data_IF_589152558138
#
_entry.id   IF_589152558138
#
_cell.length_a   1.000
_cell.length_b   1.000
_cell.length_c   1.000
_cell.angle_alpha   90.00
_cell.angle_beta   90.00
_cell.angle_gamma   90.00
#
_symmetry.space_group_name_H-M   'P 1'
#
loop_
_entity.id
_entity.type
_entity.pdbx_description
1 polymer ?
#
# COMPACT_ATOMS: atom_id res chain seq x y z
N UNK A 1 14.13 -9.31 26.74
CA UNK A 1 13.51 -9.71 25.33
C UNK A 1 12.30 -9.75 24.88
N UNK A 2 11.47 -8.75 24.80
CA UNK A 2 10.18 -8.57 24.25
C UNK A 2 9.42 -9.73 23.12
N UNK A 3 8.52 -10.28 23.89
CA UNK A 3 7.90 -12.06 23.29
C UNK A 3 7.52 -10.84 21.94
N UNK A 4 6.93 -11.78 20.57
CA UNK A 4 6.67 -11.33 19.44
C UNK A 4 5.20 -11.27 19.67
N UNK A 5 4.82 -9.90 19.73
CA UNK A 5 3.50 -9.96 19.99
C UNK A 5 2.90 -10.89 18.27
N UNK A 6 1.83 -11.20 18.30
CA UNK A 6 1.15 -11.74 17.08
C UNK A 6 0.81 -10.96 16.03
N UNK A 7 1.07 -9.64 15.88
CA UNK A 7 0.97 -8.42 15.38
C UNK A 7 2.81 -8.90 14.24
N UNK A 8 3.92 -9.24 15.04
CA UNK A 8 5.16 -9.14 14.30
C UNK A 8 5.29 -10.43 14.00
N UNK A 9 4.49 -11.02 13.74
CA UNK A 9 4.48 -12.63 12.72
C UNK A 9 3.54 -12.28 11.90
N UNK A 10 2.50 -11.60 11.73
CA UNK A 10 2.29 -11.37 10.76
C UNK A 10 2.53 -10.67 9.60
N UNK A 11 2.82 -9.38 10.23
CA UNK A 11 3.99 -8.15 9.63
C UNK A 11 5.09 -8.38 9.14
N UNK A 12 6.15 -9.52 8.89
CA UNK A 12 7.78 -9.55 8.72
C UNK A 12 8.38 -8.35 9.19
N UNK A 13 7.92 -7.53 10.35
CA UNK A 13 8.89 -6.37 10.76
C UNK A 13 10.03 -7.33 11.29
N UNK A 14 10.94 -7.36 10.99
CA UNK A 14 12.42 -7.83 11.28
C UNK A 14 12.93 -6.27 10.94
N UNK A 15 13.53 -5.46 12.32
CA UNK A 15 14.13 -4.59 11.76
C UNK A 15 15.58 -4.41 11.18
N UNK A 16 15.64 -5.70 10.97
CA UNK A 16 17.49 -5.88 10.05
C UNK A 16 16.79 -6.53 8.41
N UNK A 17 15.77 -6.78 8.43
CA UNK A 17 15.11 -6.82 6.58
C UNK A 17 14.59 -5.61 5.89
N UNK A 18 15.02 -5.59 4.79
CA UNK A 18 14.53 -4.22 4.35
C UNK A 18 12.81 -4.79 3.80
N UNK A 19 11.97 -3.98 4.44
CA UNK A 19 10.38 -4.11 4.32
C UNK A 19 9.90 -4.49 2.87
N UNK A 20 11.08 -3.83 1.48
CA UNK A 20 10.91 -3.79 0.26
C UNK A 20 10.25 -5.35 -0.34
N UNK A 21 10.78 -6.23 0.41
CA UNK A 21 10.48 -7.72 0.00
C UNK A 21 9.85 -8.21 0.33
N UNK A 22 8.48 -7.56 0.99
CA UNK A 22 6.88 -7.83 1.38
C UNK A 22 6.19 -7.08 0.45
N UNK A 23 6.04 -6.05 0.33
CA UNK A 23 5.28 -5.22 -0.48
C UNK A 23 4.89 -5.54 -1.78
N UNK A 24 3.64 -5.70 -1.87
CA UNK A 24 3.20 -6.30 -2.89
C UNK A 24 3.47 -5.51 -4.42
N UNK A 25 3.06 -5.73 -5.22
CA UNK A 25 3.42 -5.31 -6.83
C UNK A 25 2.45 -3.90 -7.42
N UNK A 26 2.59 -3.19 -6.34
CA UNK A 26 1.71 -1.84 -6.75
C UNK A 26 2.51 -0.26 -6.78
N UNK A 27 3.78 -0.62 -6.32
CA UNK A 27 4.60 0.77 -6.60
C UNK A 27 5.02 1.30 -5.20
N UNK A 28 4.43 1.15 -4.22
CA UNK A 28 5.04 1.71 -2.94
C UNK A 28 5.77 0.28 -2.44
N UNK A 29 6.40 0.87 -0.99
CA UNK A 29 7.36 0.19 -0.54
C UNK A 29 6.50 0.67 0.57
N UNK A 30 6.30 -1.35 1.73
CA UNK A 30 5.64 -0.88 2.90
C UNK A 30 6.22 0.30 4.11
N UNK A 31 7.10 0.74 3.80
CA UNK A 31 7.31 2.11 4.51
C UNK A 31 6.40 3.02 4.14
N UNK A 32 6.61 3.03 2.91
CA UNK A 32 5.83 4.39 2.31
C UNK A 32 4.01 4.12 2.86
N UNK A 33 3.51 2.89 2.63
CA UNK A 33 1.98 2.41 3.00
C UNK A 33 1.88 2.52 4.40
N UNK A 34 2.74 2.12 5.35
CA UNK A 34 2.22 2.54 6.66
C UNK A 34 2.38 3.61 7.06
N UNK A 35 3.42 4.22 6.71
CA UNK A 35 3.91 5.86 6.93
C UNK A 35 3.32 7.06 6.43
N UNK A 36 3.11 7.02 5.30
CA UNK A 36 2.78 8.06 4.41
C UNK A 36 1.36 8.35 3.85
N UNK A 37 0.94 7.20 3.97
CA UNK A 37 -0.68 6.48 3.19
C UNK A 37 -1.00 6.09 3.87
N UNK A 38 -1.48 5.32 4.98
CA UNK A 38 -1.92 4.73 5.81
C UNK A 38 -2.50 3.09 5.08
N UNK A 39 -1.87 2.40 3.90
CA UNK A 39 -2.16 1.65 3.06
C UNK A 39 -2.00 0.14 3.72
N UNK A 40 -2.08 -0.94 3.18
CA UNK A 40 -2.18 -2.27 3.34
C UNK A 40 -1.01 -2.74 2.82
N UNK A 41 0.11 -2.92 3.23
CA UNK A 41 1.47 -3.57 1.97
C UNK A 41 1.76 -4.92 1.85
N UNK A 42 0.09 -5.42 1.48
CA UNK A 42 0.35 -6.77 1.29
C UNK A 42 -1.22 -6.78 0.40
N UNK A 43 -2.11 -5.82 -0.40
CA UNK A 43 -3.08 -5.60 -1.06
C UNK A 43 -2.58 -4.15 -1.53
N UNK A 44 -2.50 -4.82 -2.95
CA UNK A 44 -2.47 -3.52 -4.22
C UNK A 44 -3.21 -2.48 -4.29
N UNK A 45 -4.72 -2.70 -3.17
CA UNK A 45 -5.87 -1.86 -3.38
C UNK A 45 -6.56 -1.95 -2.20
N UNK A 46 -6.44 -1.22 -1.34
CA UNK A 46 -6.19 -0.82 0.48
C UNK A 46 -7.94 -1.01 0.36
N UNK A 47 -8.81 -0.16 -0.46
CA UNK A 47 -10.00 0.30 -0.51
C UNK A 47 -11.32 -0.81 -1.02
N UNK A 48 -10.54 -1.54 -2.34
CA UNK A 48 -11.03 -1.99 -3.30
C UNK A 48 -12.19 -1.53 -3.96
N UNK A 49 -11.57 -0.53 -4.22
CA UNK A 49 -12.36 0.38 -5.66
C UNK A 49 -12.08 -0.32 -6.90
N UNK A 50 -11.00 -0.79 -6.87
CA UNK A 50 -10.52 -2.02 -8.16
C UNK A 50 -8.77 -0.93 -8.55
N UNK A 51 -8.51 0.36 -8.17
CA UNK A 51 -7.78 0.91 -8.42
C UNK A 51 -6.56 0.66 -7.40
N UNK A 52 -4.89 0.35 -8.04
CA UNK A 52 -4.00 0.58 -6.79
C UNK A 52 -3.64 1.49 -5.96
N UNK A 53 -3.09 1.07 -4.89
CA UNK A 53 -2.91 2.71 -4.01
C UNK A 53 -2.10 3.54 -4.48
N UNK A 54 -0.82 2.91 -5.04
CA UNK A 54 0.17 3.81 -6.05
C UNK A 54 -0.26 4.14 -7.00
N UNK A 55 -1.11 3.75 -7.68
CA UNK A 55 -1.81 4.33 -8.60
C UNK A 55 -2.40 5.62 -8.18
N UNK A 56 -3.28 5.52 -7.38
CA UNK A 56 -4.46 6.10 -6.83
C UNK A 56 -3.63 7.49 -6.33
N UNK A 57 -2.14 7.45 -5.46
CA UNK A 57 -1.26 8.15 -4.83
C UNK A 57 -0.90 9.05 -6.32
N UNK A 58 -0.33 8.61 -7.29
CA UNK A 58 -0.10 9.29 -8.27
C UNK A 58 -1.15 10.25 -9.44
N UNK A 59 -2.36 9.51 -9.21
CA UNK A 59 -3.69 10.15 -9.91
C UNK A 59 -4.41 11.44 -8.83
N UNK A 60 -3.88 11.35 -7.53
CA UNK A 60 -4.33 12.18 -6.74
C UNK A 60 -5.51 12.00 -6.22
N UNK A 61 -5.79 10.61 -6.51
CA UNK A 61 -7.00 10.03 -5.82
C UNK A 61 -6.70 9.78 -3.97
N UNK A 62 -7.38 9.04 -3.24
CA UNK A 62 -7.55 8.64 -1.78
C UNK A 62 -6.99 7.02 -1.35
N UNK A 63 -6.14 6.01 -1.12
CA UNK A 63 -6.22 4.83 -1.41
C UNK A 63 -7.34 4.07 -0.40
N UNK A 64 -7.58 4.69 0.28
CA UNK A 64 -8.42 4.32 1.37
C UNK A 64 -9.76 4.68 1.63
N UNK A 65 -10.45 5.40 0.38
CA UNK A 65 -11.70 5.39 0.27
C UNK A 65 -12.06 5.71 -0.90
N UNK A 66 -12.89 4.46 -1.15
CA UNK A 66 -13.41 3.18 -2.11
C UNK A 66 -14.59 4.60 -2.89
N UNK A 67 -14.61 5.78 -2.82
CA UNK A 67 -15.69 6.61 -3.52
C UNK A 67 -14.83 8.02 -3.84
N UNK A 68 -12.94 7.58 -3.37
CA UNK A 68 -12.08 8.71 -3.75
C UNK A 68 -11.56 8.00 -5.15
N UNK A 69 -12.08 8.18 -6.63
CA UNK A 69 -11.00 7.83 -7.44
C UNK A 69 -10.97 8.60 -8.66
N UNK A 70 -9.47 8.61 -9.52
CA UNK A 70 -9.63 9.28 -10.46
C UNK A 70 -9.41 8.87 -11.78
N UNK A 71 -10.35 8.19 -12.32
CA UNK A 71 -10.49 7.11 -13.09
C UNK A 71 -10.37 7.53 -14.54
N UNK A 72 -10.11 9.04 -14.71
CA UNK A 72 -9.85 10.20 -15.78
C UNK A 72 -8.56 9.82 -16.18
N UNK A 73 -7.69 10.47 -14.61
CA UNK A 73 -6.42 10.11 -14.93
C UNK A 73 -5.75 8.69 -14.62
N UNK A 74 -6.22 7.86 -14.01
CA UNK A 74 -5.92 6.48 -14.24
C UNK A 74 -6.29 5.82 -15.37
N UNK A 75 -6.95 6.00 -15.96
CA UNK A 75 -6.87 5.13 -17.65
C UNK A 75 -5.96 5.95 -18.62
N UNK A 76 -5.62 7.19 -18.16
CA UNK A 76 -4.56 8.26 -19.09
C UNK A 76 -3.37 7.96 -18.81
N UNK A 77 -2.87 7.05 -17.52
CA UNK A 77 -1.70 6.19 -17.12
C UNK A 77 -1.67 4.93 -17.55
N UNK A 78 -2.38 4.29 -18.12
CA UNK A 78 -2.29 3.01 -19.20
C UNK A 78 -1.63 3.32 -20.25
N UNK A 79 -1.91 4.04 -20.91
CA UNK A 79 -1.35 4.32 -22.60
C UNK A 79 0.36 4.24 -22.74
#
# INVERSE_FOLDING_TARGET
MASPTVWSVRTGLDPNNSLNGFADPDGLTTEQELRDFGTNPWVADTDGDGIRDGLEIMTGSAPTDPTSFNLAQALASLA
#
